data_IF_045450197341
#
_entry.id   IF_045450197341
#
_cell.length_a   1.000
_cell.length_b   1.000
_cell.length_c   1.000
_cell.angle_alpha   90.00
_cell.angle_beta   90.00
_cell.angle_gamma   90.00
#
_symmetry.space_group_name_H-M   'P 1'
#
loop_
_entity.id
_entity.type
_entity.pdbx_description
1 polymer ?
#
# COMPACT_ATOMS: atom_id res chain seq x y z
N UNK A 1 15.32 -14.37 -12.67
CA UNK A 1 15.40 -13.01 -11.88
C UNK A 1 14.37 -12.45 -11.93
N UNK A 2 14.15 -11.36 -11.06
CA UNK A 2 12.77 -10.52 -10.94
C UNK A 2 12.99 -9.64 -12.34
N UNK A 3 13.84 -8.96 -13.12
CA UNK A 3 13.67 -8.45 -13.81
C UNK A 3 13.22 -9.06 -15.50
N UNK A 4 13.97 -10.62 -15.43
CA UNK A 4 13.45 -11.05 -16.27
C UNK A 4 12.04 -11.49 -16.49
N UNK A 5 11.17 -11.92 -15.37
CA UNK A 5 10.13 -12.30 -14.98
C UNK A 5 9.20 -11.14 -15.39
N UNK A 6 9.68 -9.52 -15.21
CA UNK A 6 8.87 -8.72 -15.57
C UNK A 6 9.18 -8.22 -17.50
N UNK A 7 10.04 -8.73 -17.62
CA UNK A 7 9.77 -8.49 -18.91
C UNK A 7 9.55 -9.37 -20.18
N UNK A 8 9.34 -10.62 -19.58
CA UNK A 8 8.50 -11.82 -19.97
C UNK A 8 6.93 -11.69 -19.67
N UNK A 9 6.82 -11.16 -18.84
CA UNK A 9 4.85 -10.93 -18.19
C UNK A 9 5.10 -9.30 -18.23
N UNK A 10 4.54 -8.17 -18.99
CA UNK A 10 4.99 -6.78 -18.71
C UNK A 10 3.31 -6.30 -17.54
N UNK A 11 2.27 -7.24 -17.60
CA UNK A 11 1.08 -7.32 -17.16
C UNK A 11 1.12 -7.40 -15.34
N UNK A 12 2.35 -8.11 -15.57
CA UNK A 12 2.58 -8.56 -13.80
C UNK A 12 3.30 -7.34 -13.12
N UNK A 13 4.22 -6.97 -14.00
CA UNK A 13 4.94 -6.14 -13.69
C UNK A 13 4.30 -4.83 -12.52
N UNK A 14 3.36 -4.17 -12.06
CA UNK A 14 2.81 -3.38 -11.35
C UNK A 14 2.56 -4.51 -10.16
N UNK A 15 2.20 -5.52 -10.03
CA UNK A 15 1.73 -6.22 -9.07
C UNK A 15 3.02 -6.99 -8.27
N UNK A 16 3.94 -7.12 -9.61
CA UNK A 16 5.23 -7.72 -8.75
C UNK A 16 5.63 -6.74 -7.74
N UNK A 17 6.02 -5.26 -8.17
CA UNK A 17 6.69 -3.98 -7.43
C UNK A 17 5.44 -3.49 -6.65
N UNK A 18 3.89 -4.61 -6.11
CA UNK A 18 3.43 -4.07 -4.88
C UNK A 18 3.61 -5.12 -3.98
N UNK A 19 3.98 -6.59 -4.27
CA UNK A 19 4.62 -7.19 -3.19
C UNK A 19 5.65 -6.70 -2.92
N UNK A 20 6.63 -6.25 -3.60
CA UNK A 20 8.07 -5.64 -3.42
C UNK A 20 7.88 -4.67 -2.37
N UNK A 21 6.88 -3.91 -2.53
CA UNK A 21 6.32 -2.66 -1.50
C UNK A 21 5.83 -3.34 -0.21
N UNK A 22 5.18 -4.12 -0.44
CA UNK A 22 4.50 -4.83 0.67
C UNK A 22 5.46 -5.67 1.59
N UNK A 23 6.63 -6.05 1.31
CA UNK A 23 7.92 -6.64 1.52
C UNK A 23 8.66 -5.68 2.59
N UNK A 24 8.84 -4.84 1.82
CA UNK A 24 9.31 -3.49 1.92
C UNK A 24 9.08 -2.81 3.61
N UNK A 25 7.68 -2.60 3.58
CA UNK A 25 6.96 -2.24 4.37
C UNK A 25 7.06 -3.15 6.03
N UNK A 26 7.24 -4.82 5.74
CA UNK A 26 6.91 -5.57 6.65
C UNK A 26 8.45 -5.53 7.52
N UNK A 27 9.45 -5.16 6.54
CA UNK A 27 10.79 -5.00 7.04
C UNK A 27 11.10 -3.72 7.50
N UNK A 28 10.26 -3.24 8.15
CA UNK A 28 9.97 -1.76 8.73
C UNK A 28 10.98 -0.43 7.63
N UNK A 29 11.23 -0.89 6.16
CA UNK A 29 11.87 0.09 5.34
C UNK A 29 10.87 1.02 4.51
N UNK A 30 10.11 2.03 5.52
CA UNK A 30 8.90 2.51 5.07
C UNK A 30 9.11 3.58 3.87
N UNK A 31 10.32 4.32 3.69
CA UNK A 31 10.95 4.54 3.15
C UNK A 31 10.96 4.63 1.21
N UNK A 32 11.50 3.31 1.62
CA UNK A 32 11.63 2.21 0.12
C UNK A 32 10.32 1.92 -0.23
N UNK A 33 9.18 1.48 0.45
CA UNK A 33 8.32 1.12 0.38
C UNK A 33 7.35 1.91 -0.40
N UNK A 34 7.28 3.39 -0.05
CA UNK A 34 6.41 4.44 -0.38
C UNK A 34 7.13 4.71 -1.89
N UNK A 35 8.40 4.62 -2.07
CA UNK A 35 9.17 4.78 -3.77
C UNK A 35 8.36 3.91 -4.27
N UNK A 36 8.46 2.54 -3.85
CA UNK A 36 8.06 1.13 -4.71
C UNK A 36 6.64 1.59 -5.17
N UNK A 37 5.90 1.67 -4.14
CA UNK A 37 4.24 1.95 -4.38
C UNK A 37 3.96 3.44 -5.19
N UNK A 38 4.73 4.55 -4.79
CA UNK A 38 4.63 5.34 -5.43
C UNK A 38 4.78 5.20 -7.22
N UNK A 39 5.66 4.65 -7.38
CA UNK A 39 6.06 4.26 -8.95
C UNK A 39 4.82 3.20 -9.46
N UNK A 40 4.11 2.54 -8.44
CA UNK A 40 2.98 1.22 -9.38
C UNK A 40 2.00 2.39 -8.88
N UNK A 41 1.45 3.34 -8.65
CA UNK A 41 0.19 4.29 -8.43
C UNK A 41 0.35 5.26 -9.40
N UNK A 42 1.45 5.46 -10.41
CA UNK A 42 1.92 6.26 -11.67
C UNK A 42 1.26 5.58 -12.16
N UNK A 43 1.61 4.06 -12.64
CA UNK A 43 1.28 3.09 -13.42
C UNK A 43 -0.09 2.59 -13.50
N UNK A 44 -0.77 2.50 -12.37
CA UNK A 44 -1.82 1.99 -12.30
C UNK A 44 -3.00 2.46 -10.82
N UNK A 45 -3.19 3.89 -11.50
CA UNK A 45 -3.99 5.08 -10.74
C UNK A 45 -5.09 4.77 -9.91
N UNK A 46 -5.65 3.58 -10.87
CA UNK A 46 -7.05 3.19 -10.72
C UNK A 46 -7.50 2.49 -9.54
N UNK A 47 -6.45 1.38 -9.09
CA UNK A 47 -5.99 0.05 -8.48
C UNK A 47 -6.25 0.76 -6.58
N UNK A 48 -7.22 0.13 -6.24
CA UNK A 48 -7.45 0.40 -4.47
C UNK A 48 -6.36 0.19 -4.07
N UNK A 49 -5.93 -1.16 -3.82
CA UNK A 49 -5.28 -1.88 -3.35
C UNK A 49 -3.87 -0.60 -3.03
N UNK A 50 -3.17 -0.37 -4.08
CA UNK A 50 -2.10 0.46 -4.51
C UNK A 50 -2.40 1.35 -3.18
N UNK A 51 -3.10 2.20 -3.63
CA UNK A 51 -3.29 3.71 -2.67
C UNK A 51 -3.87 3.03 -0.75
N UNK A 52 -4.02 1.81 -0.50
CA UNK A 52 -3.93 1.52 0.53
C UNK A 52 -2.52 1.51 1.38
N UNK A 53 -1.85 0.63 0.42
CA UNK A 53 -0.11 0.06 0.43
C UNK A 53 0.79 1.58 1.16
N UNK A 54 0.27 2.09 -0.13
CA UNK A 54 0.70 3.85 -0.09
C UNK A 54 0.57 4.57 1.02
N UNK A 55 -0.46 4.60 1.39
CA UNK A 55 -1.25 5.55 2.88
C UNK A 55 -0.35 4.82 3.99
N UNK A 56 -0.61 3.39 4.05
CA UNK A 56 0.15 2.96 5.41
C UNK A 56 1.18 3.64 5.31
N UNK A 57 2.66 3.20 3.83
CA UNK A 57 3.64 3.81 3.82
C UNK A 57 3.72 5.28 4.56
N UNK A 58 3.46 6.33 3.58
CA UNK A 58 3.48 7.14 4.36
C UNK A 58 2.96 7.33 5.42
N UNK A 59 2.32 7.20 6.37
CA UNK A 59 1.83 7.08 7.84
C UNK A 59 2.48 6.83 8.45
N UNK A 60 3.41 5.38 8.70
CA UNK A 60 4.11 4.96 9.06
C UNK A 60 5.56 5.98 8.68
N UNK A 61 5.96 6.83 8.06
CA UNK A 61 7.06 7.65 8.09
C UNK A 61 6.72 8.95 8.80
N UNK A 62 5.17 9.05 9.16
CA UNK A 62 5.07 10.78 10.39
C UNK A 62 4.12 11.37 8.70
N UNK A 63 4.24 11.18 8.02
CA UNK A 63 3.76 11.89 6.57
C UNK A 63 2.15 11.97 6.50
N UNK A 64 1.26 12.49 7.42
CA UNK A 64 0.17 12.21 7.59
C UNK A 64 -0.60 12.69 6.55
N UNK A 65 -0.52 14.23 6.39
CA UNK A 65 -1.53 14.78 5.10
C UNK A 65 -0.98 14.35 3.78
N UNK A 66 0.02 13.90 3.54
CA UNK A 66 0.17 13.25 2.15
C UNK A 66 -1.08 11.42 2.10
N UNK A 67 -0.87 10.89 3.52
CA UNK A 67 -1.39 9.46 3.76
C UNK A 67 -2.70 10.16 3.66
N UNK A 68 -3.45 11.01 3.96
CA UNK A 68 -4.66 11.06 3.85
C UNK A 68 -5.07 11.16 2.56
N UNK A 69 -4.39 12.59 2.12
CA UNK A 69 -4.19 12.49 0.48
C UNK A 69 -4.98 11.32 -0.29
N UNK A 70 -4.07 10.27 0.04
CA UNK A 70 -3.82 8.91 -0.49
C UNK A 70 -5.02 8.31 -0.41
N UNK A 71 -5.90 8.26 1.47
CA UNK A 71 -6.87 7.91 1.19
C UNK A 71 -8.09 8.43 0.81
N UNK A 72 -8.47 9.75 0.44
CA UNK A 72 -9.26 10.78 0.07
C UNK A 72 -9.09 9.98 -1.58
N UNK A 73 -8.05 9.78 -2.49
CA UNK A 73 -7.97 9.40 -4.08
C UNK A 73 -9.14 7.85 -3.96
N UNK A 74 -8.45 7.20 -2.74
CA UNK A 74 -8.81 5.93 -2.45
C UNK A 74 -10.18 5.76 -2.28
N UNK A 75 -11.20 6.59 -1.32
CA UNK A 75 -12.35 6.73 -1.33
C UNK A 75 -13.25 6.90 -2.79
N UNK A 76 -12.13 7.87 -3.24
CA UNK A 76 -12.82 8.16 -4.91
C UNK A 76 -13.19 7.16 -5.61
N UNK A 77 -12.09 6.68 -5.75
CA UNK A 77 -12.38 4.98 -6.06
C UNK A 77 -13.10 4.08 -5.39
N UNK A 78 -13.46 4.26 -4.93
CA UNK A 78 -14.50 3.12 -3.57
C UNK A 78 -14.43 3.55 -2.68
N UNK A 79 -15.67 4.23 -2.39
CA UNK A 79 -16.14 4.81 -1.49
C UNK A 79 -16.86 3.72 0.04
N UNK A 80 -17.10 1.72 -0.76
CA UNK A 80 -17.44 1.51 0.89
C UNK A 80 -16.01 0.97 1.18
N UNK A 81 -14.93 1.74 0.86
CA UNK A 81 -13.24 0.98 1.66
C UNK A 81 -13.11 1.40 2.62
N UNK A 82 -12.61 0.40 3.76
CA UNK A 82 -12.66 0.50 5.17
C UNK A 82 -11.68 -0.69 6.15
N UNK A 83 -11.17 -0.12 6.93
CA UNK A 83 -10.17 -0.66 7.70
C UNK A 83 -10.69 -1.98 8.01
N UNK A 84 -12.01 -2.79 8.19
CA UNK A 84 -12.81 -3.91 8.14
C UNK A 84 -12.03 -4.88 6.88
N UNK A 85 -12.39 -4.24 5.68
CA UNK A 85 -12.32 -4.94 4.13
C UNK A 85 -10.43 -5.29 4.44
N UNK A 86 -9.99 -4.06 4.76
CA UNK A 86 -8.07 -4.33 4.61
C UNK A 86 -7.74 -5.54 5.72
N UNK A 87 -8.76 -5.13 6.77
CA UNK A 87 -8.21 -6.45 7.88
C UNK A 87 -8.15 -7.62 7.29
N UNK A 88 -9.15 -7.95 6.26
CA UNK A 88 -9.87 -9.69 5.85
C UNK A 88 -8.61 -9.56 5.02
N UNK A 89 -8.01 -8.49 3.86
CA UNK A 89 -7.53 -9.47 3.03
C UNK A 89 -5.71 -8.90 2.79
N UNK A 90 -5.36 -8.81 4.24
CA UNK A 90 -3.93 -8.62 4.73
C UNK A 90 -3.37 -9.87 4.58
N UNK A 91 -1.68 -9.34 4.09
CA UNK A 91 -1.47 -10.82 3.52
C UNK A 91 -0.02 -10.82 4.63
N UNK A 92 -0.11 -10.08 5.57
CA UNK A 92 0.70 -10.23 6.64
C UNK A 92 0.67 -11.05 8.06
N UNK A 93 0.97 -12.28 8.17
CA UNK A 93 1.17 -13.09 9.11
C UNK A 93 1.29 -12.84 10.81
N UNK A 94 2.32 -11.92 10.21
CA UNK A 94 2.78 -11.51 11.52
C UNK A 94 1.90 -10.33 12.44
N UNK A 95 1.69 -10.69 13.90
CA UNK A 95 0.55 -9.82 14.19
C UNK A 95 0.96 -8.24 14.31
N UNK A 96 2.52 -8.01 14.56
CA UNK A 96 3.55 -7.07 14.50
C UNK A 96 3.07 -6.12 13.54
N UNK A 97 3.49 -6.65 12.37
CA UNK A 97 3.60 -6.19 11.17
C UNK A 97 2.01 -5.79 10.74
N UNK A 98 0.78 -6.72 10.87
CA UNK A 98 -0.17 -6.78 10.75
C UNK A 98 -0.88 -5.43 11.42
N UNK A 99 -0.49 -5.21 12.86
CA UNK A 99 -0.74 -3.88 13.66
C UNK A 99 -0.32 -2.72 13.38
N UNK A 100 0.78 -2.80 12.61
CA UNK A 100 1.75 -1.67 12.46
C UNK A 100 0.95 -0.96 11.18
N UNK A 101 0.29 -1.61 10.19
CA UNK A 101 -0.49 -1.62 8.66
C UNK A 101 -1.33 -0.67 9.11
N UNK A 102 -2.31 -1.53 10.43
CA UNK A 102 -4.01 -0.81 10.14
C UNK A 102 -3.73 0.10 10.84
N UNK A 103 -2.78 0.56 12.28
CA UNK A 103 -2.35 1.59 12.98
C UNK A 103 -2.11 2.43 12.10
N UNK A 104 -1.68 2.65 10.92
CA UNK A 104 -0.72 3.51 10.13
C UNK A 104 -2.41 3.33 8.94
N UNK A 105 -2.79 2.80 9.10
CA UNK A 105 -4.21 3.51 7.99
C UNK A 105 -5.31 4.26 9.55
N UNK A 106 -5.17 3.98 9.90
CA UNK A 106 -6.12 4.87 11.01
C UNK A 106 -5.96 6.49 11.15
N UNK A 107 -4.63 6.12 11.20
CA UNK A 107 -3.44 7.70 10.89
C UNK A 107 -3.79 8.55 9.81
N UNK A 108 -3.75 7.89 8.74
CA UNK A 108 -3.98 8.12 7.41
C UNK A 108 -6.10 8.59 7.63
N UNK A 109 -6.14 8.38 8.47
CA UNK A 109 -8.09 8.20 8.55
C UNK A 109 -8.84 7.92 7.67
N UNK A 110 -8.22 6.30 7.37
CA UNK A 110 -9.11 4.92 6.60
C UNK A 110 -10.56 5.20 7.53
N UNK A 111 -11.82 4.94 7.16
CA UNK A 111 -12.64 5.07 8.34
C UNK A 111 -13.16 3.45 8.74
N UNK A 112 -13.45 3.22 9.60
CA UNK A 112 -13.29 1.46 10.26
C UNK A 112 -14.41 0.73 9.31
#
# INVERSE_FOLDING_TARGET
AVQAAMRLNPHHHGWYDMHLGRGQFALGDFAQARRTLANVAKSTPEYPVVRVNLAAALAAMGRRDEARAEIAKLLELNAGYNLGNVAKSLPYKDPVTRNCFLNALRMAELPD
#
